data_IF_289141096980
#
_entry.id   IF_289141096980
#
_cell.length_a   1.000
_cell.length_b   1.000
_cell.length_c   1.000
_cell.angle_alpha   90.00
_cell.angle_beta   90.00
_cell.angle_gamma   90.00
#
_symmetry.space_group_name_H-M   'P 1'
#
loop_
_entity.id
_entity.type
_entity.pdbx_description
1 polymer ?
#
# COMPACT_ATOMS: atom_id res chain seq x y z
N UNK A 1 41.73 9.56 28.23
CA UNK A 1 41.69 9.72 26.88
C UNK A 1 40.76 8.31 26.29
N UNK A 2 41.01 6.88 26.96
CA UNK A 2 40.00 5.92 26.60
C UNK A 2 38.35 6.28 26.69
N UNK A 3 37.78 6.70 27.38
CA UNK A 3 36.71 6.76 27.98
C UNK A 3 36.03 7.92 27.26
N UNK A 4 36.58 9.57 26.88
CA UNK A 4 36.61 10.30 26.16
C UNK A 4 35.80 9.94 24.40
N UNK A 5 36.53 8.98 24.27
CA UNK A 5 36.72 8.50 22.94
C UNK A 5 35.75 7.79 22.36
N UNK A 6 34.84 6.62 22.88
CA UNK A 6 33.66 6.03 23.47
C UNK A 6 32.39 6.92 23.50
N UNK A 7 32.18 7.70 24.39
CA UNK A 7 30.98 8.62 24.45
C UNK A 7 30.95 9.66 23.77
N UNK A 8 31.68 9.93 22.70
CA UNK A 8 31.57 10.58 21.17
C UNK A 8 31.19 9.72 20.11
N UNK A 9 31.56 8.39 20.07
CA UNK A 9 31.80 7.33 19.25
C UNK A 9 29.27 7.05 19.53
N UNK A 10 29.20 6.83 20.10
CA UNK A 10 28.15 6.51 20.49
C UNK A 10 27.26 7.64 20.23
N UNK A 11 27.62 8.84 20.99
CA UNK A 11 27.09 9.79 20.39
C UNK A 11 27.00 10.08 18.86
N UNK A 12 27.69 10.29 18.54
CA UNK A 12 27.80 10.34 17.06
C UNK A 12 26.94 9.45 16.23
N UNK A 13 26.91 7.96 16.31
CA UNK A 13 25.51 6.61 16.07
C UNK A 13 24.34 7.28 16.33
N UNK A 14 24.25 8.14 17.59
CA UNK A 14 22.58 8.47 17.49
C UNK A 14 22.51 9.74 16.67
N UNK A 15 23.30 10.16 16.07
CA UNK A 15 23.35 11.36 15.12
C UNK A 15 22.71 11.19 13.53
N UNK A 16 22.67 9.80 13.34
CA UNK A 16 22.84 9.32 11.80
C UNK A 16 21.33 8.18 11.58
N UNK A 17 20.60 8.53 12.70
CA UNK A 17 19.16 7.37 12.98
C UNK A 17 18.27 8.10 11.94
N UNK A 18 18.52 7.50 10.50
CA UNK A 18 17.43 7.92 10.03
C UNK A 18 15.68 6.87 9.94
N UNK A 19 14.99 8.12 10.49
CA UNK A 19 13.49 7.56 10.73
C UNK A 19 12.89 6.80 9.24
N UNK A 20 12.97 5.77 9.59
CA UNK A 20 12.29 5.46 8.11
C UNK A 20 11.00 5.19 8.48
N UNK A 21 10.15 5.81 8.09
CA UNK A 21 8.53 5.88 7.97
C UNK A 21 8.29 4.62 7.45
N UNK A 22 7.19 4.26 7.89
CA UNK A 22 6.81 3.10 7.43
C UNK A 22 5.59 3.12 6.37
N UNK A 23 5.96 2.76 5.26
CA UNK A 23 4.85 3.10 4.36
C UNK A 23 2.87 2.96 4.75
N UNK A 24 2.18 3.59 4.67
CA UNK A 24 1.18 3.71 5.21
C UNK A 24 0.09 4.30 3.75
N UNK A 25 -1.10 3.32 3.84
CA UNK A 25 -2.22 3.55 2.85
C UNK A 25 -2.86 3.76 3.65
N UNK A 26 -3.83 4.88 3.05
CA UNK A 26 -4.85 5.29 3.31
C UNK A 26 -6.00 5.48 2.21
N UNK A 27 -6.98 5.11 2.33
CA UNK A 27 -8.41 5.17 1.54
C UNK A 27 -9.26 6.68 1.82
N UNK A 28 -10.29 6.98 0.76
CA UNK A 28 -11.03 7.97 0.98
C UNK A 28 -12.46 7.06 1.62
N UNK A 29 -13.39 8.37 2.93
CA UNK A 29 -14.33 8.13 2.88
C UNK A 29 -15.49 9.15 2.06
N UNK A 30 -16.49 8.35 1.44
CA UNK A 30 -17.83 8.34 0.77
C UNK A 30 -18.80 7.81 1.02
N UNK A 31 -19.74 9.09 0.95
CA UNK A 31 -21.37 8.63 1.16
C UNK A 31 -21.58 9.04 0.14
N UNK A 32 -22.62 7.63 0.00
CA UNK A 32 -23.30 7.43 -1.91
C UNK A 32 -24.65 6.76 -1.84
N UNK A 33 -25.55 7.38 -2.53
CA UNK A 33 -27.13 7.04 -2.70
C UNK A 33 -27.22 5.56 -3.21
N UNK A 34 -27.96 4.73 -2.90
CA UNK A 34 -28.31 3.51 -3.15
C UNK A 34 -28.38 3.34 -4.84
N UNK A 35 -27.94 2.49 -5.30
CA UNK A 35 -27.37 2.33 -6.72
C UNK A 35 -26.91 3.59 -8.00
N UNK A 36 -26.07 4.25 -6.90
CA UNK A 36 -24.75 5.41 -7.76
C UNK A 36 -23.43 4.62 -7.51
N UNK A 37 -22.94 5.03 -8.22
CA UNK A 37 -21.32 5.16 -8.28
C UNK A 37 -20.82 5.56 -7.06
N UNK A 38 -19.52 5.08 -6.70
CA UNK A 38 -18.70 5.63 -5.63
C UNK A 38 -17.21 5.44 -6.06
N UNK A 39 -16.41 6.31 -6.15
CA UNK A 39 -14.88 6.25 -6.17
C UNK A 39 -13.93 6.36 -5.15
N UNK A 40 -13.62 5.47 -4.78
CA UNK A 40 -13.03 5.32 -3.06
C UNK A 40 -10.95 5.42 -3.53
N UNK A 41 -10.53 6.78 -3.34
CA UNK A 41 -9.38 6.87 -3.86
C UNK A 41 -8.58 6.84 -2.74
N UNK A 42 -7.28 5.83 -3.18
CA UNK A 42 -6.23 4.88 -2.54
C UNK A 42 -4.91 5.71 -2.61
N UNK A 43 -4.26 6.40 -1.43
CA UNK A 43 -2.92 6.90 -1.70
C UNK A 43 -2.54 6.31 -0.59
N UNK A 44 -0.63 6.14 -1.27
CA UNK A 44 0.37 5.51 -0.59
C UNK A 44 1.47 6.85 -0.02
N UNK A 45 2.12 6.39 1.34
CA UNK A 45 2.84 7.50 1.81
C UNK A 45 3.71 7.15 2.30
N UNK A 46 5.07 7.79 3.01
CA UNK A 46 5.83 7.39 4.12
C UNK A 46 6.79 6.25 3.41
N UNK A 47 7.32 6.50 2.35
CA UNK A 47 8.82 5.38 1.64
C UNK A 47 9.14 6.20 1.00
N UNK A 48 10.51 5.75 0.89
CA UNK A 48 11.61 6.22 0.03
C UNK A 48 12.37 5.16 -1.14
N UNK A 49 12.02 3.96 -0.42
CA UNK A 49 12.49 2.68 -1.71
C UNK A 49 12.01 1.26 -1.07
N UNK A 50 10.98 1.36 -2.23
CA UNK A 50 10.11 0.10 -2.03
C UNK A 50 10.29 -0.78 -3.16
N UNK A 51 10.54 -1.90 -3.33
CA UNK A 51 11.08 -3.35 -4.09
C UNK A 51 9.25 -3.62 -4.70
N UNK A 52 8.59 -3.58 -3.93
CA UNK A 52 7.31 -4.16 -4.00
C UNK A 52 6.39 -4.37 -2.86
N UNK A 53 5.14 -3.78 -3.40
CA UNK A 53 3.72 -4.17 -2.22
C UNK A 53 2.47 -5.06 -2.36
N UNK A 54 2.02 -5.72 -1.68
CA UNK A 54 1.13 -5.82 -2.45
C UNK A 54 0.21 -6.21 -0.97
N UNK A 55 -1.40 -5.31 -1.37
CA UNK A 55 -2.28 -5.49 -0.41
C UNK A 55 -3.63 -6.16 -0.69
N UNK A 56 -4.68 -6.14 0.13
CA UNK A 56 -6.05 -6.96 -0.14
C UNK A 56 -6.80 -5.49 0.40
N UNK A 57 -7.54 -5.00 -0.49
CA UNK A 57 -9.05 -4.00 -0.06
C UNK A 57 -10.28 -5.13 -0.16
N UNK A 58 -10.88 -5.34 0.73
CA UNK A 58 -12.02 -5.97 1.57
C UNK A 58 -13.05 -4.70 1.37
N UNK A 59 -14.56 -5.63 0.79
CA UNK A 59 -15.46 -4.56 0.90
C UNK A 59 -16.90 -5.78 0.93
N UNK A 60 -18.13 -5.24 1.31
CA UNK A 60 -19.79 -6.19 1.77
C UNK A 60 -19.41 -6.20 -0.10
N UNK A 61 -19.80 -7.16 -0.66
CA UNK A 61 -20.51 -7.94 -2.02
C UNK A 61 -21.36 -7.71 -1.72
N UNK A 62 -22.54 -8.01 -0.61
CA UNK A 62 -23.94 -8.12 -0.68
C UNK A 62 -24.60 -6.27 -0.86
N UNK A 63 -23.67 -4.96 -0.72
CA UNK A 63 -24.10 -4.02 -0.51
C UNK A 63 -23.53 -3.65 -1.71
N UNK A 64 -22.06 -3.91 -2.07
CA UNK A 64 -21.12 -2.92 -3.39
C UNK A 64 -20.55 -3.99 -4.04
N UNK A 65 -20.94 -2.95 -5.49
CA UNK A 65 -20.20 -4.44 -6.54
C UNK A 65 -18.89 -3.28 -7.23
N UNK A 66 -17.93 -4.41 -7.34
CA UNK A 66 -16.28 -3.71 -8.08
C UNK A 66 -16.71 -3.19 -9.69
N UNK A 67 -16.32 -1.99 -9.84
CA UNK A 67 -17.01 -2.08 -11.20
C UNK A 67 -15.40 -1.89 -11.85
N UNK A 68 -14.01 -0.92 -11.59
CA UNK A 68 -12.90 -1.09 -12.30
C UNK A 68 -11.94 -0.16 -11.34
N UNK A 69 -10.73 -0.11 -11.69
CA UNK A 69 -9.49 0.63 -11.29
C UNK A 69 -9.37 1.60 -12.54
N UNK A 70 -9.23 3.03 -11.69
CA UNK A 70 -8.77 4.02 -12.83
C UNK A 70 -7.94 4.89 -12.02
N UNK A 71 -7.44 5.82 -12.75
CA UNK A 71 -5.99 7.06 -12.44
C UNK A 71 -5.20 6.43 -11.56
N UNK A 72 -4.33 6.11 -12.19
CA UNK A 72 -2.99 5.22 -11.40
C UNK A 72 -2.21 6.59 -11.96
N UNK A 73 -1.27 6.93 -10.67
CA UNK A 73 0.00 7.61 -10.55
C UNK A 73 0.81 6.69 -11.51
N UNK A 74 1.83 8.28 -11.80
CA UNK A 74 2.73 8.18 -12.98
C UNK A 74 4.25 7.77 -12.08
N UNK A 75 3.80 8.20 -10.82
CA UNK A 75 4.82 7.82 -9.69
C UNK A 75 5.39 6.59 -9.20
N UNK A 76 3.75 5.70 -9.46
CA UNK A 76 4.08 3.93 -9.29
C UNK A 76 4.05 3.64 -11.08
N UNK A 77 5.35 3.52 -11.54
CA UNK A 77 5.17 2.51 -12.39
C UNK A 77 4.94 1.02 -13.02
N UNK A 78 5.05 0.43 -11.55
CA UNK A 78 4.18 -0.48 -11.56
C UNK A 78 2.71 -0.86 -10.94
N UNK A 79 2.19 -0.02 -11.19
CA UNK A 79 0.73 0.00 -10.37
C UNK A 79 -0.21 0.56 -11.93
N UNK A 80 -0.53 -0.31 -12.38
CA UNK A 80 -1.87 -0.28 -13.18
C UNK A 80 -2.93 -1.46 -13.11
N UNK A 81 -3.84 -1.41 -14.11
CA UNK A 81 -5.14 -2.24 -14.30
C UNK A 81 -4.37 -3.83 -13.74
N UNK A 82 -3.77 -4.20 -14.93
CA UNK A 82 -2.95 -5.92 -14.76
C UNK A 82 -2.48 -6.14 -13.24
N UNK A 83 -2.04 -5.19 -12.35
CA UNK A 83 -1.24 -5.27 -10.61
C UNK A 83 -2.83 -5.45 -10.02
N UNK A 84 -3.73 -5.39 -10.27
CA UNK A 84 -5.03 -5.59 -9.82
C UNK A 84 -5.69 -6.84 -9.65
N UNK A 85 -5.78 -7.38 -9.11
CA UNK A 85 -6.33 -9.01 -9.09
C UNK A 85 -7.87 -8.86 -8.20
N UNK A 86 -8.87 -9.16 -8.80
CA UNK A 86 -10.22 -9.05 -8.04
C UNK A 86 -10.82 -9.64 -8.95
N UNK A 87 -12.80 -9.48 -8.84
CA UNK A 87 -14.06 -9.83 -9.65
C UNK A 87 -13.52 -10.05 -10.40
N UNK A 88 -13.64 -8.64 -11.13
CA UNK A 88 -12.83 -8.60 -12.81
C UNK A 88 -11.73 -7.85 -13.28
N UNK A 89 -10.27 -8.14 -11.98
CA UNK A 89 -8.80 -8.47 -13.03
C UNK A 89 -8.62 -9.52 -13.46
N UNK A 90 -7.70 -8.89 -14.40
CA UNK A 90 -7.27 -9.62 -15.24
C UNK A 90 -6.33 -10.70 -14.42
N UNK A 91 -6.29 -11.65 -13.68
CA UNK A 91 -5.68 -12.27 -12.98
C UNK A 91 -6.02 -13.82 -11.63
N UNK A 92 -7.42 -13.12 -12.21
CA UNK A 92 -8.39 -14.39 -11.27
C UNK A 92 -7.75 -15.80 -10.80
N UNK A 93 -7.07 -16.14 -9.72
CA UNK A 93 -6.98 -17.17 -8.69
C UNK A 93 -8.51 -17.35 -8.38
N UNK A 94 -9.38 -18.24 -8.86
CA UNK A 94 -10.79 -18.32 -8.27
C UNK A 94 -10.75 -18.99 -6.80
N UNK A 95 -11.54 -18.74 -5.65
CA UNK A 95 -11.65 -18.36 -4.01
C UNK A 95 -11.51 -20.27 -4.43
N UNK A 96 -10.22 -20.96 -4.14
CA UNK A 96 -10.13 -22.16 -4.06
C UNK A 96 -8.53 -22.94 -3.47
N UNK A 97 -7.74 -22.14 -4.17
CA UNK A 97 -6.04 -22.26 -3.62
C UNK A 97 -5.74 -21.28 -3.03
N UNK A 98 -5.49 -21.84 -1.93
CA UNK A 98 -4.44 -20.98 -0.35
C UNK A 98 -2.97 -21.21 -1.41
N UNK A 99 -2.82 -19.72 -1.85
CA UNK A 99 -1.68 -19.88 -2.30
C UNK A 99 -0.94 -19.02 -1.28
N UNK A 100 -0.34 -19.49 -0.26
CA UNK A 100 1.00 -19.17 0.29
C UNK A 100 2.32 -18.97 -0.79
N UNK A 101 2.74 -18.17 -1.25
CA UNK A 101 3.72 -17.93 -1.32
C UNK A 101 4.67 -17.03 -0.95
N UNK A 102 5.77 -17.31 -0.69
CA UNK A 102 7.18 -16.33 -0.05
C UNK A 102 6.87 -15.15 0.37
#
# INVERSE_FOLDING_TARGET
MRKILITIFTGLFMLIQNAHGQMTLTMSNIEVDQNAQATVDVTVSGFTNLLGVQYSINYDSTILTFVNTTNFSASLPGLSSAAVSGPNGVGVKKRADYFFVV
#
